data_IF_369134412916
#
_entry.id   IF_369134412916
#
_cell.length_a   1.000
_cell.length_b   1.000
_cell.length_c   1.000
_cell.angle_alpha   90.00
_cell.angle_beta   90.00
_cell.angle_gamma   90.00
#
_symmetry.space_group_name_H-M   'P 1'
#
loop_
_entity.id
_entity.type
_entity.pdbx_description
1 polymer ?
#
# COMPACT_ATOMS: atom_id res chain seq x y z
N UNK A 1 8.87 15.85 21.17
CA UNK A 1 8.49 14.19 21.43
C UNK A 1 7.59 13.79 20.05
N UNK A 2 8.26 12.80 19.62
CA UNK A 2 7.49 12.21 18.17
C UNK A 2 6.39 11.49 19.00
N UNK A 3 4.99 11.64 18.28
CA UNK A 3 3.87 10.57 18.08
C UNK A 3 3.69 9.52 17.07
N UNK A 4 3.73 8.10 17.62
CA UNK A 4 3.29 7.29 16.24
C UNK A 4 1.69 6.98 16.74
N UNK A 5 0.68 7.03 15.76
CA UNK A 5 -0.57 5.75 15.64
C UNK A 5 -0.02 4.37 14.98
N UNK A 6 -0.52 3.55 14.89
CA UNK A 6 0.06 2.41 14.39
C UNK A 6 -1.40 1.71 14.43
N UNK A 7 -2.00 1.67 13.24
CA UNK A 7 -3.28 1.79 12.76
C UNK A 7 -3.63 0.86 11.78
N UNK A 8 -4.78 -0.42 11.76
CA UNK A 8 -5.22 -1.22 11.44
C UNK A 8 -6.63 -1.18 10.86
N UNK A 9 -7.04 -1.99 9.88
CA UNK A 9 -8.44 -2.47 9.73
C UNK A 9 -8.51 -3.98 10.01
N UNK A 10 -9.53 -4.44 10.39
CA UNK A 10 -9.47 -5.52 11.19
C UNK A 10 -10.20 -6.83 10.80
N UNK A 11 -10.39 -8.07 10.12
CA UNK A 11 -11.86 -8.59 9.57
C UNK A 11 -11.92 -9.33 11.68
N UNK A 12 -11.76 -8.91 12.48
CA UNK A 12 -12.20 -9.22 13.46
C UNK A 12 -11.13 -10.96 14.26
N UNK A 13 -10.57 -11.65 12.93
CA UNK A 13 -9.71 -12.31 13.56
C UNK A 13 -8.24 -11.70 12.63
N UNK A 14 -7.21 -11.89 14.21
CA UNK A 14 -5.82 -11.64 13.63
C UNK A 14 -4.96 -12.84 13.62
N UNK A 15 -4.13 -12.95 12.45
CA UNK A 15 -3.28 -14.16 12.62
C UNK A 15 -2.01 -14.18 13.59
N UNK A 16 -1.99 -14.83 13.88
CA UNK A 16 -0.54 -15.28 15.13
C UNK A 16 0.64 -14.34 14.61
N UNK A 17 1.03 -14.65 12.98
CA UNK A 17 1.86 -14.08 12.89
C UNK A 17 2.23 -12.69 12.42
N UNK A 18 0.58 -11.98 12.14
CA UNK A 18 0.81 -10.63 12.20
C UNK A 18 0.80 -10.44 14.28
N UNK A 19 0.47 -10.66 14.76
CA UNK A 19 0.37 -10.25 16.14
C UNK A 19 2.20 -10.09 16.46
N UNK A 20 2.76 -11.03 16.49
CA UNK A 20 4.04 -11.22 16.47
C UNK A 20 4.73 -10.31 15.62
N UNK A 21 4.57 -10.04 14.63
CA UNK A 21 5.24 -8.90 13.57
C UNK A 21 4.89 -7.47 14.12
N UNK A 22 3.59 -7.05 14.50
CA UNK A 22 3.47 -5.90 14.99
C UNK A 22 4.03 -5.83 16.43
N UNK A 23 3.88 -6.83 17.40
CA UNK A 23 4.65 -6.69 18.67
C UNK A 23 6.70 -6.69 18.72
N UNK A 24 7.05 -6.85 17.49
CA UNK A 24 8.44 -6.92 17.40
C UNK A 24 8.66 -5.63 16.80
N UNK A 25 7.92 -5.02 15.94
CA UNK A 25 8.61 -3.53 15.43
C UNK A 25 9.36 -2.90 16.01
N UNK A 26 10.07 -2.15 15.74
CA UNK A 26 11.21 -0.85 16.36
C UNK A 26 10.11 0.14 16.06
N UNK A 27 10.01 0.80 17.70
CA UNK A 27 8.90 2.39 16.87
C UNK A 27 9.53 3.29 18.05
N UNK A 28 10.67 4.11 16.91
CA UNK A 28 11.46 5.23 17.30
C UNK A 28 10.30 6.51 17.72
N UNK A 29 9.48 5.98 18.75
CA UNK A 29 8.59 7.38 19.09
C UNK A 29 8.35 7.64 20.56
N UNK A 30 8.60 8.95 21.05
CA UNK A 30 8.51 8.75 22.54
C UNK A 30 7.08 7.99 22.90
N UNK A 31 5.88 8.35 22.23
CA UNK A 31 4.88 7.62 22.70
C UNK A 31 3.97 7.06 21.27
N UNK A 32 3.38 5.57 21.57
CA UNK A 32 2.63 5.19 20.55
C UNK A 32 1.53 5.08 21.03
N UNK A 33 0.29 4.46 20.24
CA UNK A 33 -0.77 4.04 20.42
C UNK A 33 -1.03 3.02 19.20
N UNK A 34 -1.90 1.74 19.45
CA UNK A 34 -1.88 0.30 18.18
C UNK A 34 -3.59 0.78 18.33
N UNK A 35 -4.36 1.52 17.42
CA UNK A 35 -5.77 1.79 17.11
C UNK A 35 -6.28 0.85 15.63
N UNK A 36 -6.90 -0.21 16.41
CA UNK A 36 -7.82 -1.18 14.99
C UNK A 36 -9.27 -0.61 15.36
N UNK A 37 -9.30 -0.58 13.59
CA UNK A 37 -11.14 -0.59 13.53
C UNK A 37 -12.29 -2.29 13.16
N UNK A 38 -12.67 -2.31 13.81
CA UNK A 38 -13.33 -3.91 13.16
C UNK A 38 -14.50 -4.03 12.67
N UNK A 39 -15.03 -5.12 11.47
CA UNK A 39 -16.07 -5.05 11.23
C UNK A 39 -16.67 -4.24 10.14
N UNK A 40 -16.11 -3.58 9.81
CA UNK A 40 -16.41 -2.86 9.03
C UNK A 40 -15.46 -2.87 6.61
N UNK A 41 -15.69 -2.17 6.47
CA UNK A 41 -15.21 -1.90 5.30
C UNK A 41 -14.19 -1.10 5.62
N UNK A 42 -12.79 -1.90 4.28
CA UNK A 42 -11.78 -1.41 4.48
C UNK A 42 -11.07 0.21 4.40
N UNK A 43 -11.82 0.51 3.32
CA UNK A 43 -12.43 2.89 3.14
C UNK A 43 -12.74 3.07 4.67
N UNK A 44 -14.36 2.89 4.63
CA UNK A 44 -14.61 3.10 6.18
C UNK A 44 -13.91 2.94 7.55
N UNK A 45 -12.81 1.85 7.72
CA UNK A 45 -12.09 1.77 8.50
C UNK A 45 -10.84 2.67 8.93
N UNK A 46 -10.41 2.40 7.49
CA UNK A 46 -9.17 3.71 7.22
C UNK A 46 -9.80 5.31 7.69
N UNK A 47 -10.59 5.90 7.11
CA UNK A 47 -11.47 7.06 7.39
C UNK A 47 -11.66 7.11 8.97
N UNK A 48 -12.06 6.31 9.48
CA UNK A 48 -12.50 6.23 11.47
C UNK A 48 -10.71 6.27 11.78
N UNK A 49 -9.44 5.56 11.29
CA UNK A 49 -8.19 5.32 11.94
C UNK A 49 -7.82 6.73 12.04
N UNK A 50 -7.66 7.24 10.43
CA UNK A 50 -7.35 8.70 10.40
C UNK A 50 -8.00 9.22 11.23
N UNK A 51 -9.31 9.27 11.40
CA UNK A 51 -9.76 10.68 12.17
C UNK A 51 -9.62 10.46 13.84
N UNK A 52 -9.36 9.37 14.33
CA UNK A 52 -9.20 9.35 15.88
C UNK A 52 -7.75 9.26 16.04
N UNK A 53 -6.64 9.15 14.86
CA UNK A 53 -5.41 9.65 15.19
C UNK A 53 -4.93 10.21 14.97
N UNK A 54 -4.92 11.62 13.77
CA UNK A 54 -4.71 13.11 13.10
C UNK A 54 -4.77 13.96 14.14
N UNK A 55 -4.93 13.71 15.59
CA UNK A 55 -5.19 14.93 16.77
C UNK A 55 -4.32 14.89 17.57
N UNK A 56 -3.98 13.20 17.72
CA UNK A 56 -3.15 12.69 18.47
C UNK A 56 -1.48 12.41 18.08
N UNK A 57 -1.37 12.04 16.89
CA UNK A 57 -0.39 11.77 16.62
C UNK A 57 0.30 12.41 15.84
N UNK A 58 2.16 12.93 15.79
CA UNK A 58 2.63 13.18 14.54
C UNK A 58 2.55 12.64 13.18
N UNK A 59 2.57 11.17 13.36
CA UNK A 59 2.57 10.14 11.95
C UNK A 59 1.62 8.68 12.55
N UNK A 60 1.08 8.52 11.05
CA UNK A 60 -0.48 7.16 11.45
C UNK A 60 0.63 6.43 10.52
N UNK A 61 1.11 5.18 11.37
CA UNK A 61 1.16 4.06 10.23
C UNK A 61 0.34 3.09 10.11
N UNK A 62 -0.56 2.99 8.81
CA UNK A 62 -1.27 1.81 8.08
C UNK A 62 -0.60 0.80 8.16
N UNK A 63 -1.25 -0.47 8.53
CA UNK A 63 -0.78 -1.89 8.43
C UNK A 63 -2.53 -2.80 8.43
N UNK A 64 -1.95 -3.17 7.32
CA UNK A 64 -3.15 -4.13 6.85
C UNK A 64 -2.72 -5.51 7.95
N UNK A 65 -3.95 -5.96 8.50
CA UNK A 65 -3.97 -7.30 9.56
C UNK A 65 -3.55 -8.91 8.98
N UNK A 66 -3.11 -8.67 7.74
CA UNK A 66 -2.72 -9.83 6.49
C UNK A 66 -0.78 -9.69 6.15
N UNK A 67 -0.23 -7.95 6.75
CA UNK A 67 1.12 -7.61 6.13
C UNK A 67 1.79 -8.06 7.42
N UNK A 68 3.04 -8.62 6.67
CA UNK A 68 4.46 -9.00 7.71
C UNK A 68 4.95 -7.58 7.59
N UNK A 69 5.86 -6.85 8.20
CA UNK A 69 6.66 -6.18 7.88
C UNK A 69 8.27 -5.97 8.47
N UNK A 70 9.01 -6.18 7.98
CA UNK A 70 10.43 -5.84 8.23
C UNK A 70 10.67 -5.10 9.80
N UNK A 71 11.55 -5.76 10.86
CA UNK A 71 11.06 -5.32 11.80
C UNK A 71 11.39 -3.67 12.24
N UNK A 72 12.06 -3.05 10.91
CA UNK A 72 12.86 -1.85 11.56
C UNK A 72 11.94 -1.19 10.29
N UNK A 73 11.01 -1.59 9.90
CA UNK A 73 9.83 -0.75 8.79
C UNK A 73 9.53 0.86 9.40
N UNK A 74 9.08 0.90 10.26
CA UNK A 74 8.93 2.55 11.23
C UNK A 74 10.35 3.31 10.83
N UNK A 75 10.97 2.45 11.68
CA UNK A 75 12.64 3.12 11.82
C UNK A 75 13.38 3.33 10.20
N UNK A 76 12.92 2.89 8.84
CA UNK A 76 13.24 3.42 7.92
C UNK A 76 12.35 3.84 7.01
N UNK A 77 10.97 4.13 7.43
CA UNK A 77 10.22 4.88 6.64
C UNK A 77 10.61 6.29 7.56
N UNK A 78 10.62 6.47 8.39
CA UNK A 78 10.56 7.73 9.33
C UNK A 78 12.20 8.55 8.51
N UNK A 79 13.35 7.85 8.21
CA UNK A 79 14.48 8.18 8.13
C UNK A 79 14.18 9.05 6.75
N UNK A 80 13.57 8.71 6.15
CA UNK A 80 13.85 9.48 4.67
C UNK A 80 13.02 10.81 4.57
N UNK A 81 12.37 11.13 5.64
CA UNK A 81 11.60 12.38 5.99
C UNK A 81 10.89 12.61 4.87
N UNK A 82 9.51 11.93 4.71
CA UNK A 82 8.96 11.90 3.81
C UNK A 82 7.51 12.50 4.23
N UNK A 83 6.79 13.22 4.04
CA UNK A 83 5.28 13.12 4.69
C UNK A 83 4.20 11.80 4.27
N UNK A 84 4.40 11.35 2.49
CA UNK A 84 4.01 10.18 2.98
C UNK A 84 5.02 8.68 2.04
N UNK A 85 5.29 7.86 2.73
CA UNK A 85 6.55 7.19 2.77
C UNK A 85 5.96 5.55 2.68
N UNK A 86 5.90 4.62 1.72
CA UNK A 86 5.39 3.04 2.03
C UNK A 86 6.42 2.15 1.88
N UNK A 87 6.12 1.06 2.28
CA UNK A 87 7.28 -0.21 2.12
C UNK A 87 6.40 -1.12 0.84
N UNK A 88 7.41 -1.96 -0.01
CA UNK A 88 6.91 -2.44 -0.77
C UNK A 88 6.60 -4.16 0.05
N UNK A 89 5.14 -4.71 -0.84
CA UNK A 89 4.67 -5.77 -0.70
C UNK A 89 3.84 -6.28 -2.11
N UNK A 90 3.20 -7.44 -2.25
CA UNK A 90 2.48 -7.70 -3.51
C UNK A 90 1.27 -8.66 -3.42
N UNK A 91 0.57 -8.46 -4.57
CA UNK A 91 -0.62 -8.75 -4.32
C UNK A 91 -0.68 -10.28 -4.25
N UNK A 92 -1.62 -10.77 -3.06
CA UNK A 92 -2.09 -12.48 -2.74
C UNK A 92 -1.87 -13.20 -3.75
N UNK A 93 -2.83 -12.76 -5.28
CA UNK A 93 -3.03 -13.39 -6.48
C UNK A 93 -1.68 -13.36 -7.31
N UNK A 94 -1.64 -14.47 -7.69
CA UNK A 94 -1.03 -14.71 -9.10
C UNK A 94 -1.09 -13.94 -10.05
N UNK A 95 -0.15 -12.68 -10.87
CA UNK A 95 1.25 -13.00 -10.84
C UNK A 95 1.54 -12.22 -9.38
N UNK A 96 1.18 -12.36 -8.81
CA UNK A 96 1.94 -11.51 -7.51
C UNK A 96 2.23 -9.91 -7.35
N UNK A 97 2.00 -9.01 -8.74
CA UNK A 97 2.27 -7.82 -8.51
C UNK A 97 2.74 -6.74 -7.66
N UNK A 98 3.54 -6.31 -7.60
CA UNK A 98 3.99 -5.31 -6.86
C UNK A 98 3.02 -4.42 -6.32
N UNK A 99 2.65 -3.88 -5.35
CA UNK A 99 1.66 -2.82 -5.27
C UNK A 99 1.84 -1.07 -5.07
N UNK A 100 2.55 -1.18 -6.28
CA UNK A 100 2.84 0.08 -6.52
C UNK A 100 2.64 0.59 -7.70
N UNK A 101 2.23 2.03 -8.11
CA UNK A 101 2.02 2.13 -9.41
C UNK A 101 2.00 3.45 -10.27
N UNK A 102 2.56 3.43 -10.94
CA UNK A 102 2.50 5.09 -11.98
C UNK A 102 1.29 5.35 -12.71
N UNK A 103 0.70 6.72 -12.75
CA UNK A 103 -0.46 7.14 -13.55
C UNK A 103 0.33 6.59 -15.05
N UNK A 104 -0.66 6.01 -15.83
CA UNK A 104 -0.30 6.05 -17.31
C UNK A 104 -0.19 7.42 -18.54
N UNK A 105 0.59 7.07 -18.77
CA UNK A 105 0.78 8.05 -19.70
C UNK A 105 -0.43 8.57 -21.31
N UNK A 106 -0.76 7.75 -21.28
CA UNK A 106 -1.60 7.48 -22.59
C UNK A 106 -3.19 8.03 -21.97
N UNK A 107 -3.55 7.06 -21.07
CA UNK A 107 -4.45 6.91 -20.61
C UNK A 107 -4.75 7.43 -18.79
N UNK A 108 -4.67 8.74 -18.51
CA UNK A 108 -4.69 9.53 -17.17
C UNK A 108 -5.90 8.84 -15.91
N UNK A 109 -6.72 7.96 -16.49
CA UNK A 109 -7.89 7.17 -15.66
C UNK A 109 -7.08 6.08 -15.45
N UNK A 110 -6.05 5.60 -15.80
CA UNK A 110 -5.11 4.07 -15.51
C UNK A 110 -4.26 4.65 -14.69
N UNK A 111 -3.97 3.01 -14.28
CA UNK A 111 -2.35 3.31 -13.34
C UNK A 111 -1.99 2.09 -13.88
N UNK A 112 -0.69 1.95 -14.25
CA UNK A 112 0.47 0.25 -14.66
C UNK A 112 1.29 0.11 -13.05
N UNK A 113 1.11 -0.56 -13.08
CA UNK A 113 1.82 -1.43 -11.87
C UNK A 113 3.46 -1.41 -12.21
N UNK A 114 4.28 -0.63 -11.24
CA UNK A 114 5.96 -0.86 -11.24
C UNK A 114 6.29 -2.11 -11.15
N UNK A 115 6.70 -2.48 -12.80
CA UNK A 115 7.14 -3.86 -12.36
C UNK A 115 9.17 -4.30 -12.36
N UNK A 116 9.03 -3.14 -13.29
CA UNK A 116 10.57 -3.08 -13.11
C UNK A 116 11.18 -2.00 -12.31
N UNK A 117 11.11 -2.07 -11.08
CA UNK A 117 11.44 -0.75 -9.95
C UNK A 117 12.76 -1.17 -9.54
N UNK A 118 13.76 -0.07 -9.30
CA UNK A 118 14.83 -0.26 -8.70
C UNK A 118 15.22 -0.68 -7.37
N UNK A 119 15.83 -1.60 -7.14
CA UNK A 119 15.92 -2.58 -5.73
C UNK A 119 16.87 -1.94 -4.70
N UNK A 120 16.30 -1.47 -3.47
CA UNK A 120 17.15 -1.04 -2.21
C UNK A 120 16.83 0.15 -2.13
N UNK A 121 16.11 1.01 -2.78
CA UNK A 121 15.60 2.39 -3.42
C UNK A 121 14.53 2.96 -2.88
N UNK A 122 14.51 4.51 -2.64
CA UNK A 122 13.42 5.32 -2.35
C UNK A 122 13.00 5.74 -3.98
N UNK A 123 11.62 5.40 -4.22
CA UNK A 123 11.51 5.54 -5.54
C UNK A 123 10.08 6.36 -5.36
N UNK A 124 9.66 7.87 -6.19
CA UNK A 124 8.50 8.40 -6.27
C UNK A 124 7.92 7.24 -7.13
N UNK A 125 6.58 7.11 -6.56
CA UNK A 125 5.13 6.58 -6.98
C UNK A 125 4.02 7.41 -7.12
N UNK A 126 2.97 7.34 -8.35
CA UNK A 126 1.76 7.75 -8.09
C UNK A 126 0.30 7.07 -7.61
N UNK A 127 0.63 5.93 -6.89
CA UNK A 127 0.03 5.73 -6.04
C UNK A 127 0.68 4.48 -5.77
N UNK A 128 0.03 3.41 -4.34
CA UNK A 128 0.26 2.53 -3.89
C UNK A 128 -0.29 2.03 -2.53
N UNK A 129 -0.86 0.38 -2.58
CA UNK A 129 -1.38 -0.19 -1.35
C UNK A 129 -0.67 0.76 -0.06
N UNK A 130 -2.32 0.47 0.70
CA UNK A 130 -2.04 1.08 2.07
C UNK A 130 -1.79 0.30 3.18
N UNK A 131 -1.51 -1.23 2.56
CA UNK A 131 -0.83 -1.98 3.75
C UNK A 131 0.04 -1.67 4.33
N UNK A 132 1.07 -1.09 4.26
CA UNK A 132 2.12 -0.74 4.84
C UNK A 132 2.62 1.01 4.69
N UNK A 133 1.66 1.73 4.99
CA UNK A 133 2.14 3.25 4.36
C UNK A 133 2.65 4.36 6.22
N UNK A 134 3.40 4.88 6.26
CA UNK A 134 3.43 5.79 6.80
C UNK A 134 3.16 6.89 6.63
N UNK A 135 2.60 7.75 7.38
CA UNK A 135 2.02 9.45 6.72
C UNK A 135 1.61 10.38 8.02
N UNK A 136 2.65 11.54 7.61
CA UNK A 136 1.75 12.59 8.36
C UNK A 136 0.79 12.88 8.68
N UNK A 137 0.38 13.04 9.84
CA UNK A 137 -0.89 12.85 10.47
C UNK A 137 -1.49 14.52 10.23
N UNK A 138 -0.47 15.54 9.88
CA UNK A 138 -1.15 17.05 9.78
C UNK A 138 -1.89 16.81 8.06
N UNK A 139 -1.38 15.70 7.25
CA UNK A 139 -1.87 15.67 5.57
C UNK A 139 -3.64 15.29 6.08
N UNK A 140 -4.01 14.55 7.10
CA UNK A 140 -5.55 14.30 7.75
C UNK A 140 -5.90 15.68 7.74
N UNK A 141 -5.21 16.47 8.97
CA UNK A 141 -6.04 17.65 8.93
C UNK A 141 -6.09 18.77 8.00
N UNK A 142 -5.56 18.71 6.89
CA UNK A 142 -5.76 19.88 5.72
C UNK A 142 -6.66 18.58 4.65
N UNK A 143 -6.59 17.61 4.26
CA UNK A 143 -7.64 17.18 3.71
C UNK A 143 -9.32 16.91 4.08
N UNK A 144 -10.37 17.33 3.70
CA UNK A 144 -11.28 16.87 3.46
C UNK A 144 -12.25 14.73 3.69
N UNK A 145 -12.90 14.69 4.51
CA UNK A 145 -13.60 13.51 4.15
C UNK A 145 -14.51 13.46 3.07
N UNK A 146 -14.31 11.78 2.46
CA UNK A 146 -13.89 10.51 3.02
C UNK A 146 -12.13 10.66 2.16
N UNK A 147 -11.19 10.26 3.34
CA UNK A 147 -10.15 10.43 2.90
C UNK A 147 -9.55 8.87 2.05
N UNK A 148 -10.36 7.46 2.04
CA UNK A 148 -10.63 6.47 1.20
C UNK A 148 -11.91 6.15 0.85
N UNK A 149 -11.94 6.03 -0.61
CA UNK A 149 -13.31 5.70 -0.93
C UNK A 149 -13.07 4.97 -2.27
N UNK A 150 -13.93 3.90 -2.43
CA UNK A 150 -14.18 3.19 -3.63
C UNK A 150 -14.59 4.20 -4.79
N UNK A 151 -14.51 4.22 -5.74
CA UNK A 151 -15.06 4.29 -7.12
C UNK A 151 -15.35 3.16 -7.88
N UNK A 152 -16.74 2.80 -7.98
CA UNK A 152 -17.15 1.96 -8.81
C UNK A 152 -16.72 2.12 -10.04
N UNK A 153 -17.37 0.84 -10.72
CA UNK A 153 -16.97 1.37 -12.24
C UNK A 153 -17.76 1.68 -12.83
N UNK A 154 -17.71 2.59 -13.96
CA UNK A 154 -18.77 3.44 -14.94
C UNK A 154 -18.20 2.94 -16.37
N UNK A 155 -18.85 3.63 -16.96
CA UNK A 155 -18.92 3.27 -18.73
C UNK A 155 -17.54 3.87 -19.40
N UNK A 156 -17.13 4.60 -18.95
CA UNK A 156 -16.10 5.88 -18.99
C UNK A 156 -14.96 5.46 -18.28
N UNK A 157 -14.85 4.81 -16.89
CA UNK A 157 -13.73 4.63 -15.98
C UNK A 157 -13.72 3.23 -15.30
N UNK A 158 -11.99 2.80 -15.08
CA UNK A 158 -12.40 2.00 -14.25
C UNK A 158 -12.45 2.00 -12.61
N UNK A 159 -12.96 0.78 -12.08
CA UNK A 159 -13.07 0.85 -10.80
C UNK A 159 -12.07 0.92 -10.25
N UNK A 160 -11.69 1.83 -9.28
CA UNK A 160 -10.61 2.39 -8.19
C UNK A 160 -11.28 1.93 -6.81
N UNK A 161 -9.86 1.09 -6.18
CA UNK A 161 -9.77 1.26 -4.66
C UNK A 161 -9.68 1.86 -3.91
N UNK A 162 -10.29 1.68 -2.56
CA UNK A 162 -9.74 3.14 -1.74
C UNK A 162 -8.61 3.16 -1.38
N UNK A 163 -7.29 2.75 -1.62
CA UNK A 163 -5.69 3.40 -1.51
C UNK A 163 -5.86 4.20 -2.87
N UNK A 164 -5.90 3.93 -4.03
CA UNK A 164 -6.09 4.02 -5.45
C UNK A 164 -6.63 6.40 -5.25
N UNK A 165 -7.44 5.82 -4.49
CA UNK A 165 -8.71 7.04 -3.99
C UNK A 165 -7.70 8.33 -3.47
N UNK A 166 -7.21 7.59 -2.16
CA UNK A 166 -6.47 8.29 -0.96
C UNK A 166 -5.26 8.64 -1.79
N UNK A 167 -4.72 8.06 -2.47
CA UNK A 167 -3.54 8.54 -3.40
C UNK A 167 -3.02 9.46 -4.26
N UNK A 168 -4.96 9.66 -4.84
CA UNK A 168 -5.19 10.51 -6.13
C UNK A 168 -5.27 12.22 -5.45
N UNK A 169 -6.40 12.21 -3.90
CA UNK A 169 -6.42 13.24 -3.70
C UNK A 169 -5.41 13.56 -2.97
N UNK A 170 -4.62 12.99 -2.23
CA UNK A 170 -2.85 13.81 -1.53
C UNK A 170 -2.00 14.01 -2.94
N UNK A 171 -1.95 13.45 -3.92
CA UNK A 171 -1.62 13.98 -4.97
C UNK A 171 -2.22 15.75 -5.79
N UNK A 172 -3.31 15.36 -5.84
CA UNK A 172 -4.16 17.42 -6.21
C UNK A 172 -4.03 18.24 -4.92
N UNK A 173 -3.84 17.76 -3.49
CA UNK A 173 -3.13 18.73 -2.57
C UNK A 173 -1.73 19.05 -2.58
N UNK A 174 -1.10 18.54 -3.88
CA UNK A 174 0.62 18.62 -3.77
C UNK A 174 1.37 17.71 -3.11
N UNK A 175 1.08 16.60 -1.86
CA UNK A 175 1.96 15.64 -2.05
C UNK A 175 2.78 14.98 -2.75
N UNK A 176 4.14 14.32 -2.58
CA UNK A 176 4.55 13.21 -3.12
C UNK A 176 4.13 11.79 -2.46
N UNK A 177 4.30 10.72 -3.34
CA UNK A 177 3.91 9.36 -2.32
C UNK A 177 5.60 8.66 -2.80
N UNK A 178 6.38 7.93 -1.64
CA UNK A 178 7.29 7.74 -1.48
C UNK A 178 7.32 5.98 -1.88
N UNK A 179 8.02 4.87 -1.99
CA UNK A 179 7.92 3.69 -2.12
C UNK A 179 9.64 3.22 -1.82
N UNK A 180 9.92 2.84 -0.58
CA UNK A 180 11.00 2.39 -0.40
C UNK A 180 11.15 0.88 -0.65
N UNK A 181 11.79 0.43 -1.38
CA UNK A 181 11.99 -1.01 -2.07
C UNK A 181 12.84 -2.02 -1.41
N UNK A 182 13.77 -1.42 -0.57
CA UNK A 182 14.13 -2.18 0.42
C UNK A 182 13.67 -2.73 1.63
N UNK A 183 12.54 -1.83 1.74
CA UNK A 183 11.48 -2.81 3.02
C UNK A 183 10.50 -3.48 2.49
N UNK A 184 10.62 -4.94 2.35
CA UNK A 184 10.09 -6.06 1.57
C UNK A 184 9.09 -6.64 2.56
N UNK A 185 7.64 -6.45 2.59
CA UNK A 185 6.99 -6.88 3.29
C UNK A 185 6.36 -8.35 2.83
N UNK A 186 5.76 -9.16 3.85
CA UNK A 186 5.18 -10.39 3.44
C UNK A 186 3.52 -10.30 3.55
N UNK A 187 2.71 -11.28 2.47
CA UNK A 187 1.16 -10.78 2.33
C UNK A 187 0.71 -12.20 2.84
N UNK A 188 -0.17 -11.97 4.11
CA UNK A 188 -0.68 -13.46 4.49
C UNK A 188 -1.78 -13.88 3.89
N UNK A 189 -1.23 -15.32 3.19
CA UNK A 189 -2.72 -15.17 2.17
C UNK A 189 -2.85 -17.26 2.53
N UNK A 190 -2.94 -17.94 1.87
CA UNK A 190 -3.09 -19.18 2.04
C UNK A 190 -1.74 -19.59 1.95
N UNK A 191 -0.45 -19.11 1.78
CA UNK A 191 0.90 -18.98 1.79
C UNK A 191 1.39 -17.18 1.88
N UNK A 192 2.43 -17.45 2.96
CA UNK A 192 3.33 -16.66 2.50
C UNK A 192 3.35 -15.48 1.28
N UNK A 193 3.46 -14.49 0.93
CA UNK A 193 3.71 -14.16 0.01
C UNK A 193 5.39 -12.95 -0.30
N UNK A 194 5.67 -13.60 -0.61
CA UNK A 194 7.40 -12.01 -0.44
C UNK A 194 7.33 -12.13 -1.80
N UNK A 195 8.80 -11.17 -1.86
CA UNK A 195 9.40 -11.40 -3.18
C UNK A 195 9.83 -12.02 -4.04
N UNK A 196 9.85 -13.20 -3.36
CA UNK A 196 10.75 -14.79 -3.99
C UNK A 196 9.16 -15.26 -4.59
N UNK A 197 7.84 -14.97 -5.10
CA UNK A 197 7.06 -15.38 -5.14
C UNK A 197 6.84 -14.59 -6.46
N UNK A 198 7.53 -12.78 -6.57
CA UNK A 198 7.06 -11.75 -7.74
C UNK A 198 7.94 -12.30 -8.73
N UNK A 199 9.57 -12.45 -8.15
CA UNK A 199 10.93 -13.11 -8.63
C UNK A 199 10.26 -14.36 -9.77
N UNK A 200 8.94 -15.24 -8.88
CA UNK A 200 8.62 -16.31 -9.86
C UNK A 200 8.06 -16.09 -11.22
N UNK A 201 7.08 -15.18 -9.98
CA UNK A 201 5.91 -14.74 -11.11
C UNK A 201 6.57 -13.87 -12.42
N UNK A 202 7.90 -12.96 -12.44
CA UNK A 202 8.03 -12.23 -13.63
C UNK A 202 8.76 -13.01 -14.36
N UNK A 203 9.40 -14.65 -13.97
CA UNK A 203 10.55 -15.50 -15.02
C UNK A 203 8.60 -15.92 -15.51
N UNK A 204 8.06 -16.23 -15.42
CA UNK A 204 7.03 -16.47 -15.48
C UNK A 204 6.45 -16.02 -17.01
N UNK A 205 5.93 -14.58 -16.37
CA UNK A 205 5.37 -13.63 -17.48
C UNK A 205 6.65 -13.59 -18.70
N UNK A 206 7.45 -13.38 -18.65
CA UNK A 206 8.38 -13.92 -19.78
C UNK A 206 8.08 -14.29 -20.54
N UNK A 207 8.47 -15.25 -20.03
CA UNK A 207 7.82 -16.86 -21.16
C UNK A 207 6.49 -17.22 -21.54
N UNK A 208 5.03 -16.35 -20.96
CA UNK A 208 4.00 -16.57 -21.53
C UNK A 208 4.00 -15.06 -22.51
N UNK A 209 4.86 -13.66 -22.52
CA UNK A 209 4.60 -12.76 -23.32
C UNK A 209 6.03 -13.28 -24.37
N UNK A 210 7.15 -14.29 -24.40
CA UNK A 210 7.59 -14.67 -25.57
C UNK A 210 6.88 -15.88 -26.19
N UNK A 211 6.23 -16.38 -25.63
CA UNK A 211 5.52 -17.73 -26.59
C UNK A 211 3.63 -16.87 -27.09
N UNK A 212 3.46 -15.80 -26.79
CA UNK A 212 1.95 -15.31 -26.79
C UNK A 212 2.49 -13.70 -27.98
N UNK A 213 3.27 -13.32 -27.80
CA UNK A 213 4.01 -12.05 -28.25
C UNK A 213 2.80 -10.92 -27.95
N UNK A 214 3.59 -9.40 -28.04
CA UNK A 214 3.70 -8.50 -27.29
C UNK A 214 2.10 -8.15 -26.97
N UNK A 215 1.24 -7.80 -27.84
CA UNK A 215 -0.17 -7.48 -28.25
C UNK A 215 -0.60 -8.26 -27.29
N UNK A 216 -0.84 -9.53 -27.74
CA UNK A 216 -1.64 -10.69 -26.98
C UNK A 216 -1.52 -10.27 -25.28
N UNK A 217 -0.05 -10.51 -25.05
CA UNK A 217 0.17 -10.26 -23.98
C UNK A 217 -0.34 -8.84 -23.04
N UNK A 218 -0.24 -7.76 -23.90
CA UNK A 218 -0.59 -6.98 -23.10
C UNK A 218 -2.63 -6.64 -23.19
N UNK A 219 -2.97 -7.15 -23.70
CA UNK A 219 -4.74 -8.21 -23.76
C UNK A 219 -4.99 -8.71 -22.23
N UNK A 220 -3.91 -9.82 -22.13
CA UNK A 220 -3.81 -10.80 -21.42
C UNK A 220 -3.47 -9.91 -19.67
N UNK A 221 -2.69 -9.01 -19.56
CA UNK A 221 -2.25 -8.27 -18.66
C UNK A 221 -3.53 -7.10 -17.95
N UNK A 222 -4.34 -6.78 -19.13
CA UNK A 222 -5.66 -6.16 -19.01
C UNK A 222 -6.56 -6.82 -18.07
N UNK A 223 -6.99 -8.00 -17.95
CA UNK A 223 -7.61 -8.58 -17.42
C UNK A 223 -7.53 -8.98 -16.02
N UNK A 224 -6.06 -8.73 -15.62
CA UNK A 224 -5.89 -8.68 -13.95
C UNK A 224 -6.07 -7.41 -13.54
N UNK A 225 -5.91 -5.78 -14.01
CA UNK A 225 -6.24 -4.66 -13.41
C UNK A 225 -7.87 -4.15 -14.00
N UNK A 226 -8.07 -4.58 -14.70
CA UNK A 226 -9.93 -4.55 -14.63
C UNK A 226 -11.07 -5.42 -13.82
N UNK A 227 -10.51 -5.98 -12.69
CA UNK A 227 -11.21 -6.88 -11.65
C UNK A 227 -10.58 -6.09 -10.49
#
# INVERSE_FOLDING_TARGET
MRTIAIVFPSRGICDPAFAIALRLLEIPADQFSVIYVEGCDTAYSRNILAEKSKGVADYIFFIDDDILPPINTITRLLSHKKDIVCGLYFAKQEPHFPQIFLKNTEDPTRYDCVEDYKKDSLIEVDSCGAGCMLIKAEIFKKLKLPYFWYIPKSEDKPRKGEDFYFCEKVKEAGYKIYCDTSILCKHIGRKFIGAEHWNMSVQMLKEIKEKMGEQKFNEFKKQFYDK
#
